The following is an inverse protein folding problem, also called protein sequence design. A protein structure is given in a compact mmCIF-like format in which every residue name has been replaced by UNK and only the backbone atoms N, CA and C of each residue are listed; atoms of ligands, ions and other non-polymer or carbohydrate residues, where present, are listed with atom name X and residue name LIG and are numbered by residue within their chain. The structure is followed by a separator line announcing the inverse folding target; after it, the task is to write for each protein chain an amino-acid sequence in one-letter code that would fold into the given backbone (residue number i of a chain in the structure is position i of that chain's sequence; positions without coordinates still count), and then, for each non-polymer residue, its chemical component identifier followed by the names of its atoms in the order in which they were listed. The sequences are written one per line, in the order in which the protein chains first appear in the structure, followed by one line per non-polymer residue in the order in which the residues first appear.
data_IF_176318490339
#
_entry.id   IF_176318490339
#
_cell.length_a   1.000
_cell.length_b   1.000
_cell.length_c   1.000
_cell.angle_alpha   90.00
_cell.angle_beta   90.00
_cell.angle_gamma   90.00
#
_symmetry.space_group_name_H-M   'P 1'
#
loop_
_entity.id
_entity.type
_entity.pdbx_description
1 polymer ?
#
# COMPACT_ATOMS: atom_id res chain seq x y z
N UNK A 1 15.02 4.91 23.59
CA UNK A 1 13.58 6.13 24.25
C UNK A 1 12.35 5.64 23.63
N UNK A 2 10.91 5.89 23.49
CA UNK A 2 9.97 5.78 22.87
C UNK A 2 10.22 5.30 21.20
N UNK A 3 10.88 6.80 20.79
CA UNK A 3 10.99 7.25 19.71
C UNK A 3 11.93 5.82 19.04
N UNK A 4 12.64 5.07 19.64
CA UNK A 4 13.88 4.36 19.05
C UNK A 4 12.95 2.60 18.65
N UNK A 5 11.82 3.10 19.24
CA UNK A 5 11.38 1.94 18.53
C UNK A 5 10.80 2.10 17.25
N UNK A 6 10.86 3.15 16.35
CA UNK A 6 10.43 3.64 15.52
C UNK A 6 11.45 3.21 13.93
N UNK A 7 12.81 2.79 15.07
CA UNK A 7 13.99 3.05 14.17
C UNK A 7 13.96 1.44 13.48
N UNK A 8 14.48 1.29 12.14
CA UNK A 8 14.51 -0.02 11.22
C UNK A 8 15.79 0.22 10.48
N UNK A 9 16.85 0.19 11.38
CA UNK A 9 18.61 0.55 10.84
C UNK A 9 18.74 -0.58 10.36
N UNK A 10 18.94 -0.43 8.93
CA UNK A 10 19.64 -1.41 7.97
C UNK A 10 19.14 -2.51 7.37
N UNK A 11 17.37 -2.52 7.79
CA UNK A 11 16.23 -3.65 7.41
C UNK A 11 16.25 -3.48 6.22
N UNK A 12 15.57 -4.25 5.12
CA UNK A 12 15.27 -4.02 3.86
C UNK A 12 13.83 -3.88 3.74
N UNK A 13 13.31 -2.98 2.97
CA UNK A 13 11.79 -3.16 2.65
C UNK A 13 11.43 -3.17 1.24
N UNK A 14 10.72 -4.11 1.15
CA UNK A 14 10.28 -4.36 -0.37
C UNK A 14 8.93 -3.23 -0.76
N UNK A 15 8.65 -2.03 -1.46
CA UNK A 15 7.10 -1.62 -1.94
C UNK A 15 7.14 -1.47 -3.58
N UNK A 16 5.95 -2.02 -3.49
CA UNK A 16 5.58 -1.89 -4.83
C UNK A 16 4.63 -0.50 -5.30
N UNK A 17 4.37 -0.22 -6.31
CA UNK A 17 3.65 1.06 -7.01
C UNK A 17 4.13 2.22 -6.49
N UNK A 18 5.93 2.19 -6.18
CA UNK A 18 6.20 3.18 -5.12
C UNK A 18 7.04 4.32 -6.32
N UNK A 19 6.88 4.62 -7.26
CA UNK A 19 6.96 5.67 -8.50
C UNK A 19 6.57 6.86 -7.53
N UNK A 20 5.49 6.94 -7.25
CA UNK A 20 4.93 8.24 -6.69
C UNK A 20 3.82 7.92 -5.68
N UNK A 21 3.11 8.48 -4.95
CA UNK A 21 2.30 8.95 -4.41
C UNK A 21 2.07 8.55 -3.25
N UNK A 22 1.61 7.24 -2.28
CA UNK A 22 1.29 6.80 -0.98
C UNK A 22 2.85 5.41 -0.97
N UNK A 23 3.14 5.33 -2.37
CA UNK A 23 4.43 4.18 -2.18
C UNK A 23 5.61 4.75 -2.26
N UNK A 24 5.90 5.89 -3.12
CA UNK A 24 7.28 6.99 -3.00
C UNK A 24 7.09 7.62 -1.42
N UNK A 25 6.13 7.59 -0.81
CA UNK A 25 6.42 9.01 0.34
C UNK A 25 6.37 7.59 1.71
N UNK A 26 6.32 6.36 1.60
CA UNK A 26 6.33 5.07 2.57
C UNK A 26 7.90 4.84 2.06
N UNK A 27 8.24 4.81 0.86
CA UNK A 27 9.91 4.16 0.72
C UNK A 27 10.77 5.12 1.05
N UNK A 28 10.59 6.45 1.15
CA UNK A 28 11.34 7.87 1.62
C UNK A 28 10.84 8.10 3.40
N UNK A 29 9.87 7.83 3.71
CA UNK A 29 9.90 7.66 5.12
C UNK A 29 10.68 6.02 5.77
N UNK A 30 10.33 5.14 4.85
CA UNK A 30 11.30 3.68 5.38
C UNK A 30 12.91 3.76 5.60
N UNK A 31 13.47 4.83 5.14
CA UNK A 31 14.34 4.88 4.47
C UNK A 31 14.94 6.06 5.82
N UNK A 32 13.80 7.08 5.93
CA UNK A 32 13.96 8.03 7.28
C UNK A 32 14.18 7.55 8.46
N UNK A 33 13.90 6.03 8.73
CA UNK A 33 13.73 5.76 9.53
C UNK A 33 14.84 4.71 9.80
N UNK A 34 15.69 4.43 8.62
CA UNK A 34 16.86 3.23 8.49
C UNK A 34 16.96 2.71 7.63
N UNK A 35 15.80 2.14 6.81
CA UNK A 35 16.10 1.31 6.06
C UNK A 35 16.35 1.31 4.86
N UNK A 36 17.03 0.42 3.96
CA UNK A 36 17.43 0.50 2.58
C UNK A 36 15.72 -0.34 1.95
N UNK A 37 16.00 0.16 0.76
CA UNK A 37 14.87 -0.41 -0.39
C UNK A 37 15.02 -0.87 -1.30
N UNK A 38 13.98 -1.69 -2.14
CA UNK A 38 13.86 -2.10 -3.17
C UNK A 38 12.46 -1.32 -3.75
N UNK A 39 12.71 -0.87 -4.65
CA UNK A 39 11.07 0.14 -5.15
C UNK A 39 10.71 -0.13 -6.53
N UNK A 40 9.66 -0.82 -7.04
CA UNK A 40 9.19 -0.89 -7.84
C UNK A 40 7.98 0.12 -8.89
N UNK A 41 7.75 0.16 -9.73
CA UNK A 41 7.18 0.64 -10.65
C UNK A 41 6.87 0.81 -12.02
N UNK A 42 6.00 1.06 -12.71
CA UNK A 42 6.09 1.09 -14.44
C UNK A 42 7.46 2.26 -15.07
N UNK A 43 7.29 3.12 -14.54
CA UNK A 43 8.26 4.16 -15.00
C UNK A 43 9.79 4.69 -13.96
N UNK A 44 10.79 4.62 -15.48
CA UNK A 44 11.67 4.36 -14.70
C UNK A 44 12.10 5.89 -13.91
N UNK A 45 11.46 6.77 -14.95
CA UNK A 45 12.47 8.23 -14.19
C UNK A 45 11.32 8.46 -13.18
N UNK A 46 10.23 7.88 -12.59
CA UNK A 46 9.34 7.97 -11.67
C UNK A 46 10.11 7.03 -10.14
N UNK A 47 11.06 6.50 -10.44
CA UNK A 47 11.58 5.42 -9.88
C UNK A 47 12.91 6.12 -9.43
N UNK A 48 13.43 6.83 -10.24
CA UNK A 48 15.14 7.41 -9.72
C UNK A 48 14.44 8.88 -8.99
N UNK A 49 13.81 9.40 -9.68
CA UNK A 49 13.42 10.30 -8.28
C UNK A 49 13.13 10.05 -6.76
N UNK A 50 12.42 9.06 -6.17
CA UNK A 50 12.52 8.15 -5.27
C UNK A 50 13.52 7.74 -4.83
N UNK A 51 14.44 7.28 -5.75
CA UNK A 51 16.22 6.51 -5.54
C UNK A 51 16.97 7.48 -5.00
N UNK A 52 16.68 8.63 -5.98
CA UNK A 52 17.71 9.91 -5.03
C UNK A 52 17.36 10.54 -4.28
N UNK A 53 15.91 10.65 -3.52
CA UNK A 53 15.66 10.48 -2.16
C UNK A 53 15.79 9.97 -1.22
N UNK A 54 15.80 8.31 -1.40
CA UNK A 54 16.65 7.93 -0.38
C UNK A 54 18.23 7.91 -0.23
N UNK A 55 18.44 7.98 -1.45
CA UNK A 55 20.02 7.89 -1.33
C UNK A 55 20.79 9.54 -0.96
N UNK A 56 19.89 9.91 -0.38
CA UNK A 56 20.21 11.64 0.00
C UNK A 56 20.03 11.28 1.91
N UNK A 57 19.53 10.07 2.15
CA UNK A 57 19.77 9.52 3.56
C UNK A 57 20.55 8.86 3.83
N UNK A 58 21.44 8.72 2.98
CA UNK A 58 22.51 7.35 3.23
C UNK A 58 22.03 6.07 3.42
N UNK A 59 21.12 6.12 2.18
CA UNK A 59 20.42 4.64 2.15
C UNK A 59 20.52 4.06 0.70
N UNK A 60 20.56 2.93 1.04
CA UNK A 60 20.42 2.41 -0.07
C UNK A 60 19.20 1.88 -1.43
N UNK A 61 18.87 2.61 -2.50
CA UNK A 61 17.90 2.01 -3.12
C UNK A 61 18.20 1.24 -3.69
N UNK A 62 17.54 0.34 -4.76
CA UNK A 62 17.34 -0.78 -6.04
C UNK A 62 15.92 -0.42 -7.09
N UNK A 63 16.31 0.34 -7.48
CA UNK A 63 14.73 0.48 -8.54
C UNK A 63 14.46 -0.59 -9.53
N UNK A 64 13.13 -0.79 -9.69
CA UNK A 64 13.06 -1.89 -10.70
C UNK A 64 11.97 -1.84 -11.34
N UNK A 65 12.04 -1.13 -12.70
CA UNK A 65 10.87 -1.10 -13.62
C UNK A 65 10.21 -1.50 -14.35
N UNK A 66 8.98 -2.46 -13.99
CA UNK A 66 8.68 -3.34 -14.28
C UNK A 66 6.70 -3.58 -14.51
N UNK A 67 6.29 -4.24 -14.99
CA UNK A 67 4.95 -4.54 -14.75
C UNK A 67 4.65 -5.32 -13.55
N UNK A 68 3.55 -4.67 -12.47
CA UNK A 68 3.29 -5.00 -11.35
C UNK A 68 2.16 -6.07 -11.87
N UNK A 69 1.25 -5.90 -12.73
CA UNK A 69 0.46 -7.07 -12.83
C UNK A 69 0.96 -8.40 -12.98
N UNK A 70 2.35 -8.39 -13.69
CA UNK A 70 2.85 -9.75 -13.89
C UNK A 70 3.40 -10.39 -12.39
N UNK A 71 2.74 -11.09 -11.88
CA UNK A 71 2.72 -12.03 -11.02
C UNK A 71 4.65 -12.43 -11.11
N UNK A 72 5.35 -13.21 -12.12
CA UNK A 72 6.65 -13.17 -12.33
C UNK A 72 7.05 -12.04 -11.79
N UNK A 73 7.15 -10.97 -12.14
CA UNK A 73 7.89 -9.75 -12.47
C UNK A 73 8.34 -9.42 -10.87
N UNK A 74 6.33 -9.32 -10.00
CA UNK A 74 6.51 -9.13 -9.14
C UNK A 74 6.89 -9.61 -7.86
N UNK A 75 7.21 -10.87 -8.00
CA UNK A 75 7.68 -12.08 -7.09
C UNK A 75 9.45 -11.94 -7.23
N UNK A 76 9.91 -11.76 -8.24
CA UNK A 76 11.05 -11.59 -8.62
C UNK A 76 11.92 -10.68 -7.61
N UNK A 77 11.31 -9.91 -7.10
CA UNK A 77 11.77 -8.48 -6.26
C UNK A 77 12.29 -9.41 -4.51
N UNK A 78 11.28 -9.73 -4.41
CA UNK A 78 12.17 -10.85 -3.24
C UNK A 78 13.57 -11.69 -3.43
N UNK A 79 13.82 -11.93 -4.90
CA UNK A 79 15.23 -12.76 -4.93
C UNK A 79 16.08 -11.36 -4.91
N UNK A 80 15.99 -10.21 -5.84
CA UNK A 80 16.71 -9.21 -5.86
C UNK A 80 17.02 -8.46 -4.66
N UNK A 81 16.22 -8.39 -3.71
CA UNK A 81 16.65 -8.25 -2.77
C UNK A 81 17.34 -8.67 -1.73
N UNK A 82 17.28 -10.07 -1.67
CA UNK A 82 18.34 -11.29 -1.01
C UNK A 82 19.64 -10.81 -2.23
N UNK A 83 19.64 -10.87 -3.28
CA UNK A 83 21.03 -10.93 -4.05
C UNK A 83 21.44 -9.50 -3.57
N UNK A 84 21.01 -8.34 -3.19
CA UNK A 84 20.94 -6.88 -3.42
C UNK A 84 21.85 -6.63 -1.67
N UNK A 85 21.12 -7.36 -1.08
CA UNK A 85 21.11 -6.85 0.28
C UNK A 85 21.16 -8.04 1.41
N UNK A 86 20.91 -9.23 0.84
CA UNK A 86 20.71 -10.74 1.72
C UNK A 86 19.80 -10.39 2.55
N UNK A 87 18.92 -10.02 2.46
CA UNK A 87 17.75 -9.77 3.34
C UNK A 87 16.32 -9.75 3.04
N UNK A 88 15.20 -9.66 3.52
CA UNK A 88 13.96 -9.12 3.53
C UNK A 88 13.38 -9.00 4.71
N UNK A 89 12.83 -7.63 5.28
CA UNK A 89 12.06 -7.69 6.18
C UNK A 89 11.12 -6.79 6.54
N UNK A 90 10.79 -6.27 5.56
CA UNK A 90 9.52 -5.07 5.48
C UNK A 90 9.22 -6.12 3.82
N UNK A 91 7.47 -5.75 3.80
CA UNK A 91 6.67 -5.70 2.73
C UNK A 91 5.67 -5.10 2.45
N UNK A 92 6.00 -3.85 1.79
CA UNK A 92 4.58 -2.94 1.60
C UNK A 92 3.82 -3.14 0.24
N UNK A 93 2.66 -3.87 0.15
CA UNK A 93 1.63 -4.33 -0.80
C UNK A 93 1.03 -2.99 -0.85
N UNK A 94 1.48 -2.11 -1.87
CA UNK A 94 1.26 -0.41 -2.21
C UNK A 94 0.10 -0.73 -3.67
N UNK A 95 0.56 -1.60 -4.70
CA UNK A 95 -0.61 -1.85 -5.64
C UNK A 95 -1.43 -2.30 -5.55
N UNK A 96 -2.28 -1.38 -6.55
CA UNK A 96 -3.66 -1.85 -6.46
C UNK A 96 -4.80 -0.40 -7.06
N UNK A 97 -5.88 -0.70 -7.27
CA UNK A 97 -6.71 0.11 -7.71
C UNK A 97 -7.61 -0.48 -9.46
N UNK A 98 -8.75 0.00 -8.82
CA UNK A 98 -9.63 -0.32 -9.69
C UNK A 98 -10.83 1.43 -10.37
N UNK A 99 -10.91 1.54 -11.42
CA UNK A 99 -11.84 2.77 -12.39
C UNK A 99 -13.06 2.38 -11.44
N UNK A 100 -14.14 3.16 -10.81
CA UNK A 100 -15.54 2.95 -10.52
C UNK A 100 -16.59 3.05 -11.72
N UNK A 101 -17.14 2.21 -12.22
CA UNK A 101 -17.76 1.96 -13.14
C UNK A 101 -19.21 1.65 -12.53
N UNK A 102 -20.32 1.77 -13.18
CA UNK A 102 -22.00 1.31 -13.23
C UNK A 102 -21.98 -0.34 -13.25
N UNK A 103 -22.76 -0.46 -12.31
CA UNK A 103 -22.34 -1.75 -11.79
C UNK A 103 -23.31 -2.41 -13.70
N UNK A 104 -24.16 -2.45 -14.35
CA UNK A 104 -24.36 -2.88 -15.78
C UNK A 104 -22.76 -3.13 -16.65
N UNK A 105 -21.71 -1.96 -16.42
CA UNK A 105 -20.75 -2.11 -17.08
C UNK A 105 -19.46 -2.91 -16.17
N UNK A 106 -19.55 -3.34 -15.07
CA UNK A 106 -19.03 -3.88 -14.10
C UNK A 106 -19.46 -5.46 -14.73
N UNK A 107 -18.37 -6.13 -15.36
CA UNK A 107 -18.22 -7.57 -15.88
C UNK A 107 -17.53 -7.96 -15.19
N UNK A 108 -18.03 -9.80 -15.25
CA UNK A 108 -16.93 -10.78 -14.32
C UNK A 108 -15.36 -10.36 -14.50
N UNK A 109 -15.42 -10.34 -16.12
CA UNK A 109 -13.43 -10.55 -16.25
C UNK A 109 -13.28 -8.80 -15.40
N UNK A 110 -13.60 -7.85 -15.28
CA UNK A 110 -13.82 -6.30 -14.75
C UNK A 110 -13.14 -6.98 -13.13
N UNK A 111 -14.17 -7.74 -12.44
CA UNK A 111 -13.59 -8.10 -11.21
C UNK A 111 -12.86 -9.11 -10.58
N UNK A 112 -12.16 -9.47 -11.51
CA UNK A 112 -11.19 -10.54 -11.89
C UNK A 112 -10.18 -9.91 -11.63
N UNK A 113 -9.65 -9.19 -12.84
CA UNK A 113 -8.88 -8.23 -13.12
C UNK A 113 -8.78 -6.99 -11.62
N UNK A 114 -9.64 -6.76 -10.85
CA UNK A 114 -9.61 -6.08 -10.17
C UNK A 114 -9.07 -7.19 -9.02
N UNK A 115 -9.23 -8.22 -8.89
CA UNK A 115 -9.15 -9.29 -7.72
C UNK A 115 -7.20 -9.30 -7.99
N UNK A 116 -7.04 -9.63 -9.22
CA UNK A 116 -6.09 -9.82 -9.98
C UNK A 116 -4.78 -8.71 -8.88
N UNK A 117 -5.23 -7.35 -9.52
CA UNK A 117 -4.73 -6.47 -9.65
C UNK A 117 -4.16 -6.09 -7.95
N UNK A 118 -5.10 -6.21 -7.00
CA UNK A 118 -5.18 -5.86 -5.55
C UNK A 118 -4.99 -6.79 -4.64
N UNK A 119 -4.86 -8.15 -4.88
CA UNK A 119 -4.99 -8.86 -3.73
C UNK A 119 -3.75 -10.14 -4.15
N UNK A 120 -4.16 -10.71 -5.45
CA UNK A 120 -3.19 -11.67 -6.53
C UNK A 120 -1.45 -11.28 -6.55
N UNK A 121 -1.27 -9.65 -6.81
CA UNK A 121 0.12 -9.52 -6.92
C UNK A 121 0.94 -9.54 -5.75
N UNK A 122 -0.52 -9.22 -4.42
CA UNK A 122 0.50 -9.07 -2.71
C UNK A 122 0.75 -10.60 -2.17
N UNK A 123 -0.45 -11.09 -2.96
CA UNK A 123 0.02 -12.58 -2.50
C UNK A 123 1.26 -13.63 -2.98
N UNK A 124 1.44 -13.07 -4.56
CA UNK A 124 2.27 -13.58 -5.54
C UNK A 124 4.11 -12.87 -4.87
N UNK A 125 4.00 -11.85 -4.72
CA UNK A 125 5.41 -11.25 -3.31
C UNK A 125 5.45 -11.67 -2.20
N UNK A 126 4.78 -12.02 -1.25
CA UNK A 126 4.58 -12.62 -0.15
C UNK A 126 4.83 -13.81 -0.02
N UNK A 127 4.43 -14.64 -1.35
CA UNK A 127 4.66 -16.19 -1.51
C UNK A 127 6.40 -16.25 -1.59
N UNK A 128 6.85 -15.20 -2.41
CA UNK A 128 8.34 -15.53 -2.64
C UNK A 128 9.16 -14.07 -1.44
N UNK A 129 8.41 -13.71 -0.54
CA UNK A 129 9.46 -13.00 -0.07
C UNK A 129 9.25 -13.86 1.68
N UNK A 130 8.37 -13.99 1.97
CA UNK A 130 7.97 -14.96 2.95
C UNK A 130 9.62 -16.02 3.28
N UNK A 131 9.62 -17.08 2.66
CA UNK A 131 11.28 -17.64 2.77
C UNK A 131 12.18 -16.96 3.58
N UNK A 132 12.57 -16.31 2.59
CA UNK A 132 13.94 -14.97 2.85
C UNK A 132 13.63 -14.11 4.37
N UNK A 133 12.33 -13.64 4.38
CA UNK A 133 12.18 -13.21 5.40
C UNK A 133 12.27 -14.38 7.08
N UNK A 134 11.67 -15.51 6.79
CA UNK A 134 12.00 -16.74 7.43
C UNK A 134 13.54 -16.99 8.23
N UNK A 135 14.46 -16.79 6.78
CA UNK A 135 15.74 -16.44 7.07
C UNK A 135 16.36 -15.94 8.29
N UNK A 136 15.95 -14.44 8.23
CA UNK A 136 16.24 -13.47 9.47
C UNK A 136 14.74 -13.85 10.89
N UNK A 137 13.95 -14.82 10.66
CA UNK A 137 13.57 -15.02 11.64
C UNK A 137 12.48 -14.44 11.68
N UNK A 138 12.06 -13.63 10.58
CA UNK A 138 10.61 -12.72 10.62
C UNK A 138 10.49 -11.78 10.23
N UNK A 139 9.75 -10.48 10.46
CA UNK A 139 9.66 -9.19 9.55
C UNK A 139 8.02 -9.10 9.96
N UNK A 140 7.75 -7.84 9.02
CA UNK A 140 6.78 -7.40 8.80
C UNK A 140 5.96 -7.22 7.61
N UNK A 141 4.81 -7.49 6.76
CA UNK A 141 4.20 -7.05 5.70
C UNK A 141 3.01 -5.81 6.31
N UNK A 142 2.92 -5.22 5.67
CA UNK A 142 1.72 -3.74 5.37
C UNK A 142 1.15 -3.61 4.45
N UNK A 143 0.06 -4.32 4.07
CA UNK A 143 -0.80 -3.93 2.64
C UNK A 143 -1.75 -2.81 2.88
N UNK A 144 -1.61 -1.92 1.84
CA UNK A 144 -2.50 -0.71 1.40
C UNK A 144 -4.09 -1.11 0.97
N UNK A 145 -4.90 -1.31 1.94
CA UNK A 145 -6.32 -1.67 1.26
C UNK A 145 -7.27 0.14 0.96
N UNK A 146 -8.34 -0.05 1.65
CA UNK A 146 -8.69 1.39 1.46
C UNK A 146 -9.99 1.10 2.14
N UNK A 147 -11.04 2.65 3.19
CA UNK A 147 -11.98 2.44 3.10
C UNK A 147 -13.21 2.31 2.45
N UNK A 148 -13.12 1.90 1.11
CA UNK A 148 -13.85 1.32 0.20
C UNK A 148 -13.94 -0.27 0.41
N UNK A 149 -13.35 -0.87 0.91
CA UNK A 149 -13.17 -2.17 1.70
C UNK A 149 -13.98 -2.10 3.07
N UNK A 150 -14.91 -1.37 2.93
CA UNK A 150 -15.64 -1.29 4.48
C UNK A 150 -17.10 -0.44 4.55
N UNK A 151 -16.44 0.68 3.59
CA UNK A 151 -17.96 1.80 3.11
C UNK A 151 -18.57 1.44 1.56
N UNK A 152 -19.79 0.96 1.66
CA UNK A 152 -20.55 1.26 0.33
C UNK A 152 -20.95 1.93 -0.52
N UNK A 153 -20.34 2.66 -1.50
CA UNK A 153 -20.56 3.37 -2.66
C UNK A 153 -20.85 2.74 -4.09
N UNK A 154 -21.61 3.77 -4.72
CA UNK A 154 -21.77 3.57 -6.48
C UNK A 154 -20.68 3.24 -6.82
N UNK A 155 -20.80 2.20 -8.17
CA UNK A 155 -19.57 2.04 -9.00
C UNK A 155 -18.51 1.58 -8.39
N UNK A 156 -18.86 0.88 -7.03
CA UNK A 156 -17.45 0.70 -6.16
C UNK A 156 -17.47 -1.47 -6.28
N UNK A 157 -18.17 -1.56 -7.10
CA UNK A 157 -18.63 -3.12 -6.93
C UNK A 157 -16.79 -3.95 -7.25
N UNK A 158 -16.57 -3.94 -8.24
CA UNK A 158 -15.12 -4.43 -8.40
C UNK A 158 -13.68 -3.56 -7.44
N UNK A 159 -13.74 -2.43 -7.14
CA UNK A 159 -12.52 -1.86 -6.42
C UNK A 159 -12.79 -2.20 -4.82
N UNK A 160 -14.06 -1.88 -4.55
CA UNK A 160 -14.91 -2.25 -3.16
C UNK A 160 -14.89 -3.37 -2.50
N UNK A 161 -15.20 -4.50 -3.53
CA UNK A 161 -15.18 -6.18 -3.19
C UNK A 161 -13.28 -6.29 -3.00
N UNK A 162 -12.65 -6.00 -4.03
CA UNK A 162 -11.20 -6.36 -4.03
C UNK A 162 -10.24 -5.72 -2.67
N UNK A 163 -10.65 -4.87 -2.24
CA UNK A 163 -10.54 -4.11 -1.00
C UNK A 163 -10.69 -4.73 0.39
N UNK A 164 -12.21 -5.35 0.24
CA UNK A 164 -12.20 -5.89 1.39
C UNK A 164 -11.90 -7.12 1.49
N UNK A 165 -11.50 -7.80 0.28
CA UNK A 165 -10.66 -9.03 -0.13
C UNK A 165 -9.70 -9.20 0.85
N UNK A 166 -8.55 -8.01 -0.05
CA UNK A 166 -7.51 -7.62 1.00
C UNK A 166 -7.48 -7.45 2.40
N UNK A 167 -8.64 -6.71 2.76
CA UNK A 167 -9.07 -6.68 4.32
C UNK A 167 -8.61 -8.04 4.91
N UNK A 168 -9.51 -9.22 4.04
CA UNK A 168 -9.88 -10.07 4.93
C UNK A 168 -8.87 -11.38 4.99
N UNK A 169 -7.44 -11.42 3.60
CA UNK A 169 -6.64 -11.39 2.93
C UNK A 169 -5.43 -11.45 4.16
N UNK A 170 -5.74 -10.25 4.79
CA UNK A 170 -4.63 -9.52 6.09
C UNK A 170 -4.39 -10.70 7.33
N UNK A 171 -6.10 -10.81 7.35
CA UNK A 171 -6.16 -11.63 8.96
C UNK A 171 -6.21 -12.98 8.47
N UNK A 172 -5.94 -12.79 7.63
CA UNK A 172 -5.58 -14.91 7.10
C UNK A 172 -4.84 -15.15 7.43
N UNK A 173 -3.65 -14.51 6.40
CA UNK A 173 -2.09 -14.32 6.40
C UNK A 173 -1.79 -14.16 7.45
N UNK A 174 -1.71 -13.47 8.89
CA UNK A 174 -1.84 -12.76 9.89
C UNK A 174 -1.58 -14.43 10.69
N UNK A 175 -2.89 -15.54 10.71
CA UNK A 175 -3.05 -16.54 11.52
C UNK A 175 -1.89 -17.21 10.63
N UNK A 176 -1.92 -17.92 9.50
CA UNK A 176 -0.44 -18.52 9.04
C UNK A 176 0.72 -18.36 9.46
N UNK A 177 0.65 -16.94 9.56
CA UNK A 177 2.56 -16.28 8.95
C UNK A 177 3.05 -16.03 10.95
N UNK A 178 1.97 -15.77 11.66
CA UNK A 178 2.78 -15.81 12.86
C UNK A 178 3.21 -17.07 13.74
N UNK A 179 4.03 -16.55 14.55
CA UNK A 179 4.59 -15.57 15.48
C UNK A 179 5.87 -14.67 14.79
N UNK A 180 5.89 -15.68 13.48
CA UNK A 180 7.79 -14.73 13.02
C UNK A 180 7.04 -13.73 12.17
N UNK A 181 5.86 -13.40 11.19
CA UNK A 181 5.64 -12.53 10.91
C UNK A 181 4.54 -11.80 11.06
N UNK A 182 4.42 -10.55 11.08
CA UNK A 182 3.57 -9.66 11.52
C UNK A 182 2.46 -9.41 10.27
N UNK A 183 1.48 -9.67 9.95
CA UNK A 183 0.65 -8.89 8.82
C UNK A 183 -0.28 -7.70 9.09
N UNK A 184 -0.50 -6.51 8.93
CA UNK A 184 -1.11 -6.01 8.65
C UNK A 184 -1.44 -5.16 7.65
N UNK A 185 -3.07 -4.52 7.60
CA UNK A 185 -3.30 -3.47 6.58
C UNK A 185 -3.70 -2.22 7.09
N UNK A 186 -3.22 -1.23 6.16
CA UNK A 186 -3.94 0.11 6.38
C UNK A 186 -5.60 0.46 5.38
N UNK A 187 -6.70 0.94 5.79
CA UNK A 187 -7.89 0.94 5.12
C UNK A 187 -7.39 2.78 4.83
N UNK A 188 -6.86 2.72 3.85
CA UNK A 188 -6.68 4.49 3.19
C UNK A 188 -8.15 5.00 3.08
N UNK A 189 -8.14 6.50 3.65
CA UNK A 189 -9.30 7.18 2.94
C UNK A 189 -8.81 8.01 1.57
N UNK A 190 -9.10 9.02 1.24
CA UNK A 190 -9.01 9.73 0.64
C UNK A 190 -7.75 10.79 0.36
N UNK A 191 -6.77 10.64 -0.25
CA UNK A 191 -5.62 10.91 -0.29
C UNK A 191 -4.87 11.98 -1.27
N UNK A 192 -4.39 12.31 -1.06
CA UNK A 192 -3.90 13.41 -2.06
C UNK A 192 -2.85 12.83 -2.89
N UNK A 193 -3.23 11.69 -4.03
CA UNK A 193 -2.27 11.09 -4.70
C UNK A 193 -3.06 11.68 -6.59
N UNK A 194 -2.08 11.15 -7.40
CA UNK A 194 -2.66 10.95 -8.73
C UNK A 194 -4.21 10.31 -9.34
N UNK A 195 -4.18 9.46 -8.25
CA UNK A 195 -5.57 8.57 -8.27
C UNK A 195 -6.43 9.92 -8.02
N UNK A 196 -6.55 10.82 -6.98
CA UNK A 196 -7.55 11.84 -6.83
C UNK A 196 -7.53 13.09 -7.58
N UNK A 197 -6.31 13.17 -8.83
CA UNK A 197 -6.15 14.52 -9.70
C UNK A 197 -7.54 15.32 -10.06
N UNK A 198 -8.31 14.51 -10.58
CA UNK A 198 -9.60 14.95 -10.76
C UNK A 198 -10.45 16.06 -10.01
N UNK A 199 -10.27 15.47 -8.76
CA UNK A 199 -10.73 16.17 -7.49
C UNK A 199 -9.76 16.92 -6.98
N UNK A 200 -8.50 17.33 -7.22
CA UNK A 200 -7.28 18.26 -6.73
C UNK A 200 -7.67 19.35 -7.62
N UNK A 201 -7.92 19.05 -8.92
CA UNK A 201 -8.17 20.50 -9.80
C UNK A 201 -9.50 20.88 -9.88
N UNK A 202 -10.57 20.31 -9.27
CA UNK A 202 -12.11 21.27 -9.39
C UNK A 202 -12.18 20.98 -7.85
N UNK A 203 -11.78 22.60 -7.60
CA UNK A 203 -12.39 23.54 -6.14
C UNK A 203 -13.37 22.75 -5.19
N UNK A 204 -14.60 22.64 -6.64
CA UNK A 204 -16.31 22.16 -5.54
C UNK A 204 -15.96 20.74 -5.33
N UNK A 205 -15.18 20.20 -5.85
CA UNK A 205 -15.43 18.57 -5.48
C UNK A 205 -14.34 18.17 -4.65
N UNK A 206 -13.29 18.74 -4.59
CA UNK A 206 -12.30 18.89 -3.84
C UNK A 206 -12.86 19.73 -1.59
N UNK A 207 -13.61 20.61 -2.13
CA UNK A 207 -14.29 21.14 -0.94
C UNK A 207 -15.42 20.10 -0.41
N UNK A 208 -16.72 19.49 -1.13
CA UNK A 208 -17.44 18.34 -1.03
C UNK A 208 -16.51 17.43 -0.56
N UNK A 209 -15.40 17.05 -0.86
CA UNK A 209 -14.79 16.33 -0.13
C UNK A 209 -14.24 16.01 1.16
N UNK A 210 -13.91 17.24 1.74
CA UNK A 210 -12.91 17.71 2.72
C UNK A 210 -14.57 17.86 3.45
N UNK A 211 -15.53 18.71 3.20
CA UNK A 211 -16.68 18.99 4.03
C UNK A 211 -17.07 17.01 4.68
N UNK A 212 -17.31 16.43 3.87
CA UNK A 212 -17.47 14.84 3.97
C UNK A 212 -16.71 14.30 5.20
N UNK A 213 -15.32 14.61 5.11
CA UNK A 213 -14.23 14.33 5.78
C UNK A 213 -14.44 14.87 7.29
N UNK A 214 -14.40 14.08 8.20
CA UNK A 214 -14.64 14.62 10.41
C UNK A 214 -13.40 15.66 10.21
N UNK A 215 -12.32 14.80 9.45
CA UNK A 215 -11.08 15.75 9.81
C UNK A 215 -11.35 16.97 8.75
N UNK A 216 -12.06 17.46 7.96
CA UNK A 216 -11.97 18.59 7.51
C UNK A 216 -10.71 18.72 6.23
N UNK A 217 -10.59 17.81 5.49
CA UNK A 217 -9.53 18.01 4.72
C UNK A 217 -9.27 16.36 4.22
N UNK A 218 -8.71 16.63 3.00
CA UNK A 218 -8.02 15.23 1.70
C UNK A 218 -6.61 15.05 2.74
N UNK A 219 -6.45 13.62 3.20
CA UNK A 219 -5.34 12.71 3.60
C UNK A 219 -4.04 13.46 2.74
N UNK A 220 -2.77 13.75 3.31
CA UNK A 220 -1.73 13.67 2.89
C UNK A 220 -0.88 12.14 2.71
N UNK A 221 0.01 12.01 1.54
CA UNK A 221 0.80 10.87 1.52
C UNK A 221 1.33 10.49 2.49
N UNK A 222 2.08 11.39 3.69
CA UNK A 222 2.23 11.20 4.92
C UNK A 222 1.77 10.79 5.59
N UNK A 223 0.78 11.16 5.92
CA UNK A 223 -0.51 10.64 6.94
C UNK A 223 -0.50 8.68 6.46
N UNK A 224 -0.28 8.21 5.48
CA UNK A 224 -0.16 7.20 5.10
C UNK A 224 1.40 6.18 5.75
N UNK A 225 2.24 6.85 5.29
CA UNK A 225 3.63 6.85 5.61
C UNK A 225 3.74 6.54 6.98
N UNK A 226 3.08 7.32 7.51
CA UNK A 226 3.47 7.09 8.91
C UNK A 226 2.88 6.00 9.85
N UNK A 227 1.57 5.47 9.39
CA UNK A 227 0.94 4.44 9.71
C UNK A 227 1.86 3.24 9.16
N UNK A 228 2.51 2.96 7.98
CA UNK A 228 3.37 2.28 7.36
C UNK A 228 4.54 2.04 8.14
N UNK A 229 5.43 3.46 9.00
CA UNK A 229 6.14 2.55 9.80
C UNK A 229 6.13 2.49 11.03
N UNK A 230 4.80 2.82 11.36
CA UNK A 230 4.36 2.22 12.83
C UNK A 230 3.67 0.81 12.97
N UNK A 231 3.34 0.47 11.61
CA UNK A 231 3.25 -1.29 11.55
C UNK A 231 4.06 -2.14 10.99
N UNK A 232 5.53 -1.49 10.14
CA UNK A 232 6.82 -1.99 10.15
C UNK A 232 7.66 -2.49 10.75
N UNK A 233 7.74 -1.29 11.88
CA UNK A 233 8.84 -0.82 12.92
C UNK A 233 8.16 -1.17 14.19
N UNK A 234 9.19 -2.33 15.20
CA UNK A 234 9.03 -2.52 16.78
C UNK A 234 8.38 -1.94 17.48
N UNK A 235 7.83 -0.89 16.51
CA UNK A 235 6.35 0.47 17.65
C UNK A 235 4.93 -0.58 17.59
N UNK A 236 5.35 -1.30 16.03
CA UNK A 236 3.69 -1.94 15.57
C UNK A 236 3.85 -3.64 16.60
N UNK A 237 5.08 -3.85 17.25
CA UNK A 237 5.60 -5.74 17.47
C UNK A 237 4.72 -6.23 18.34
N UNK A 238 3.26 -5.62 18.74
CA UNK A 238 2.28 -6.53 19.43
C UNK A 238 1.17 -5.82 18.39
N UNK A 239 1.31 -5.85 17.31
CA UNK A 239 -0.21 -5.86 16.32
C UNK A 239 0.03 -6.73 15.40
N UNK A 240 -0.84 -7.56 15.26
CA UNK A 240 -1.25 -8.37 14.01
C UNK A 240 -2.26 -8.83 13.30
N UNK A 241 -2.96 -9.02 11.86
CA UNK A 241 -4.29 -9.15 11.68
C UNK A 241 -4.89 -8.23 11.66
N UNK A 242 -4.73 -6.65 11.62
CA UNK A 242 -5.61 -5.97 12.17
C UNK A 242 -5.50 -4.98 10.72
N UNK A 243 -6.47 -4.32 10.66
CA UNK A 243 -6.78 -2.70 9.37
C UNK A 243 -6.77 -1.65 10.39
N UNK A 244 -5.41 -0.99 9.91
CA UNK A 244 -5.47 0.31 10.85
C UNK A 244 -6.24 1.21 9.55
N UNK A 245 -7.61 1.81 10.10
CA UNK A 245 -7.63 2.93 9.32
C UNK A 245 -7.35 4.07 9.23
N UNK A 246 -6.91 4.76 8.47
CA UNK A 246 -6.44 6.53 8.65
C UNK A 246 -6.95 6.83 6.92
N UNK A 247 -8.60 7.52 7.09
CA UNK A 247 -9.40 7.89 6.45
C UNK A 247 -9.48 9.25 6.97
N UNK A 248 -9.25 9.89 7.96
CA UNK A 248 -9.88 10.95 8.66
C UNK A 248 -11.54 10.91 9.19
N UNK A 249 -11.56 9.70 9.44
CA UNK A 249 -13.18 9.52 9.91
C UNK A 249 -14.19 9.38 9.03
N UNK A 250 -13.86 8.88 8.32
CA UNK A 250 -14.68 8.68 6.51
C UNK A 250 -16.03 7.40 7.07
N UNK A 251 -16.93 7.68 7.47
CA UNK A 251 -17.64 7.08 7.12
C UNK A 251 -18.81 6.31 6.38
N UNK A 252 -19.12 7.29 5.13
CA UNK A 252 -19.61 7.09 4.20
C UNK A 252 -18.60 7.73 2.69
N UNK A 253 -19.19 7.18 1.50
CA UNK A 253 -18.30 7.24 0.56
C UNK A 253 -18.42 9.29 0.52
N UNK A 254 -16.80 9.60 0.53
CA UNK A 254 -16.85 11.30 0.43
C UNK A 254 -16.51 11.39 -1.11
N UNK A 255 -16.71 10.66 -2.09
CA UNK A 255 -16.96 11.34 -3.64
C UNK A 255 -17.91 10.50 -4.08
N UNK A 256 -19.45 11.02 -4.60
CA UNK A 256 -20.38 10.45 -5.05
C UNK A 256 -19.72 10.47 -6.88
N UNK A 257 -19.90 9.42 -8.02
CA UNK A 257 -19.50 10.24 -9.48
C UNK A 257 -20.99 10.23 -9.94
N UNK A 258 -21.75 10.80 -9.26
CA UNK A 258 -23.34 10.88 -9.81
C UNK A 258 -23.92 10.01 -10.67
N UNK A 259 -24.01 8.68 -10.62
CA UNK A 259 -23.83 7.62 -11.17
C UNK A 259 -25.42 7.22 -11.69
N UNK A 260 -25.87 7.56 -12.60
CA UNK A 260 -27.62 7.26 -12.92
C UNK A 260 -27.98 6.41 -12.66
N UNK A 261 -29.37 6.33 -11.98
CA UNK A 261 -30.30 5.29 -11.45
C UNK A 261 -30.33 4.27 -12.82
N UNK A 262 -30.66 2.84 -12.54
CA UNK A 262 -31.03 1.87 -13.60
C UNK A 262 -32.52 2.25 -14.02
#
# INVERSE_FOLDING_TARGET
MITDLFRIDDQVAIITGSGRGIGAASAVALAECGAHVVIASRTASDLDEVAHAVESLDRRAVSVACDLADLSAIAELAGLARREFGRVDIVVNNVGGAVPLPFLLTTPEYMEEAFHFNVATAHALNLAAVPVMLERGGGSIVNISSVMGRVAGRGYAAYGSAKAAMAHYTRLSSKDLAPKIRVNAIAAGSIATSALEIVMTSPELKQMMEEMTLLGRIGAVQDIAAGVIYLASPAGAYITGKILEIDGGIDVPNLDFQLPDL
#
